data_IF_340741516114
#
_entry.id   IF_340741516114
#
_cell.length_a   1.000
_cell.length_b   1.000
_cell.length_c   1.000
_cell.angle_alpha   90.00
_cell.angle_beta   90.00
_cell.angle_gamma   90.00
#
_symmetry.space_group_name_H-M   'P 1'
#
loop_
_entity.id
_entity.type
_entity.pdbx_description
1 polymer ?
2 non-polymer ?
3 water ?
#
# COMPACT_ATOMS: atom_id res chain seq x y z
N UNK A 1 17.42 27.50 -14.79
CA UNK A 1 16.02 27.27 -14.47
C UNK A 1 15.77 26.07 -13.56
N UNK A 2 16.04 24.86 -14.06
CA UNK A 2 15.41 23.66 -13.53
C UNK A 2 16.00 23.17 -12.22
N UNK A 3 15.39 22.12 -11.69
CA UNK A 3 15.95 21.37 -10.57
C UNK A 3 17.38 20.95 -10.93
N UNK A 4 18.32 20.97 -9.98
CA UNK A 4 19.68 20.52 -10.28
C UNK A 4 19.71 19.10 -10.85
N UNK A 5 20.33 18.95 -12.00
CA UNK A 5 20.32 17.67 -12.72
C UNK A 5 21.29 16.67 -12.10
N UNK A 6 20.80 15.47 -11.84
CA UNK A 6 21.66 14.37 -11.44
C UNK A 6 22.60 14.02 -12.58
N UNK A 7 23.91 13.88 -12.29
CA UNK A 7 24.85 13.61 -13.37
C UNK A 7 24.77 12.12 -13.75
N UNK A 8 25.69 11.69 -14.62
CA UNK A 8 25.77 10.29 -14.98
C UNK A 8 24.70 9.77 -15.91
N UNK A 9 23.96 10.65 -16.56
CA UNK A 9 22.94 10.19 -17.49
C UNK A 9 23.55 9.66 -18.78
N UNK A 10 22.96 8.57 -19.29
CA UNK A 10 23.42 7.98 -20.53
C UNK A 10 22.87 8.76 -21.73
N UNK A 11 23.61 8.75 -22.85
CA UNK A 11 23.08 9.35 -24.09
C UNK A 11 21.66 8.87 -24.36
N UNK A 12 20.81 9.83 -24.75
CA UNK A 12 19.40 9.58 -25.11
C UNK A 12 18.56 9.11 -23.92
N UNK A 13 18.95 8.00 -23.28
CA UNK A 13 18.12 7.39 -22.25
C UNK A 13 18.12 8.19 -20.95
N UNK A 14 19.16 8.98 -20.71
CA UNK A 14 19.27 9.68 -19.44
C UNK A 14 19.52 8.67 -18.32
N UNK A 15 18.75 8.78 -17.25
CA UNK A 15 18.85 7.86 -16.12
C UNK A 15 17.85 6.72 -16.19
N UNK A 16 17.02 6.62 -17.24
CA UNK A 16 15.87 5.72 -17.14
C UNK A 16 16.33 4.27 -17.03
N UNK A 17 17.42 3.88 -17.72
CA UNK A 17 17.86 2.50 -17.61
C UNK A 17 18.46 2.22 -16.25
N UNK A 18 19.25 3.16 -15.74
CA UNK A 18 19.71 3.06 -14.35
C UNK A 18 18.54 2.92 -13.38
N UNK A 19 17.48 3.72 -13.56
CA UNK A 19 16.31 3.64 -12.68
C UNK A 19 15.63 2.29 -12.82
N UNK A 20 15.47 1.84 -14.07
CA UNK A 20 14.98 0.49 -14.36
C UNK A 20 15.69 -0.54 -13.51
N UNK A 21 17.02 -0.47 -13.44
CA UNK A 21 17.80 -1.51 -12.77
C UNK A 21 17.72 -1.40 -11.26
N UNK A 22 17.68 -0.18 -10.72
CA UNK A 22 17.69 -0.03 -9.26
C UNK A 22 17.20 1.36 -8.93
N UNK A 23 15.88 1.58 -8.83
CA UNK A 23 15.38 2.97 -8.72
C UNK A 23 15.78 3.68 -7.43
N UNK A 24 15.74 2.98 -6.30
CA UNK A 24 16.11 3.64 -5.05
C UNK A 24 17.56 4.10 -5.08
N UNK A 25 18.44 3.32 -5.71
CA UNK A 25 19.84 3.77 -5.74
C UNK A 25 20.01 5.00 -6.62
N UNK A 26 19.27 5.07 -7.73
CA UNK A 26 19.27 6.32 -8.50
C UNK A 26 18.75 7.46 -7.63
N UNK A 27 17.64 7.23 -6.93
CA UNK A 27 17.05 8.29 -6.11
C UNK A 27 17.97 8.70 -4.97
N UNK A 28 18.67 7.73 -4.36
CA UNK A 28 19.61 8.04 -3.29
C UNK A 28 20.80 8.84 -3.81
N UNK A 29 21.28 8.50 -5.01
CA UNK A 29 22.38 9.24 -5.61
C UNK A 29 21.98 10.69 -5.85
N UNK A 30 20.70 10.95 -6.12
CA UNK A 30 20.26 12.33 -6.25
C UNK A 30 20.32 13.07 -4.92
N UNK A 31 19.91 12.39 -3.83
CA UNK A 31 19.98 13.01 -2.52
C UNK A 31 21.43 13.30 -2.13
N UNK A 32 22.30 12.31 -2.27
CA UNK A 32 23.69 12.45 -1.82
C UNK A 32 24.46 13.49 -2.64
N UNK A 33 24.23 13.55 -3.95
CA UNK A 33 25.02 14.48 -4.77
C UNK A 33 24.32 15.80 -5.10
N UNK A 34 22.99 15.87 -5.00
CA UNK A 34 22.31 17.11 -5.39
C UNK A 34 21.45 17.65 -4.26
N UNK A 35 20.89 16.79 -3.42
CA UNK A 35 20.16 17.28 -2.28
C UNK A 35 18.66 17.04 -2.33
N UNK A 36 17.88 17.91 -1.69
CA UNK A 36 16.46 17.68 -1.52
C UNK A 36 15.65 17.97 -2.78
N UNK A 37 16.24 18.58 -3.80
CA UNK A 37 15.58 18.81 -5.08
C UNK A 37 16.55 18.47 -6.20
N UNK A 38 16.17 17.51 -7.03
CA UNK A 38 17.02 17.17 -8.16
C UNK A 38 16.16 16.66 -9.28
N UNK A 39 16.66 16.83 -10.51
CA UNK A 39 16.00 16.32 -11.70
C UNK A 39 16.69 15.02 -12.13
N UNK A 40 15.89 14.02 -12.47
CA UNK A 40 16.33 12.90 -13.30
C UNK A 40 15.89 13.17 -14.74
N UNK A 41 16.60 12.53 -15.66
CA UNK A 41 16.32 12.64 -17.09
C UNK A 41 15.81 11.29 -17.54
N UNK A 42 14.51 11.21 -17.83
CA UNK A 42 13.89 10.00 -18.36
C UNK A 42 13.65 10.24 -19.85
N UNK A 43 14.55 9.72 -20.68
CA UNK A 43 14.43 9.82 -22.15
C UNK A 43 14.12 11.24 -22.60
N UNK A 44 14.78 12.22 -21.99
CA UNK A 44 14.57 13.60 -22.37
C UNK A 44 13.46 14.32 -21.62
N UNK A 45 12.79 13.66 -20.68
CA UNK A 45 11.78 14.27 -19.82
C UNK A 45 12.41 14.54 -18.45
N UNK A 46 12.23 15.75 -17.93
CA UNK A 46 12.71 16.06 -16.59
C UNK A 46 11.77 15.46 -15.55
N UNK A 47 12.34 14.71 -14.61
CA UNK A 47 11.59 14.14 -13.48
C UNK A 47 12.08 14.86 -12.24
N UNK A 48 11.21 15.67 -11.63
CA UNK A 48 11.60 16.55 -10.53
C UNK A 48 11.31 15.88 -9.19
N UNK A 49 12.36 15.45 -8.51
CA UNK A 49 12.24 14.73 -7.24
C UNK A 49 12.41 15.75 -6.13
N UNK A 50 11.53 15.71 -5.14
CA UNK A 50 11.63 16.50 -3.92
C UNK A 50 11.62 15.57 -2.71
N UNK A 51 12.38 15.97 -1.68
CA UNK A 51 12.66 15.14 -0.51
C UNK A 51 12.46 15.93 0.76
N UNK A 52 12.06 15.23 1.82
CA UNK A 52 11.98 15.80 3.14
C UNK A 52 10.63 16.39 3.45
N UNK A 53 10.40 16.65 4.75
CA UNK A 53 9.04 16.97 5.24
C UNK A 53 8.42 18.22 4.63
N UNK A 54 9.19 19.29 4.48
CA UNK A 54 8.66 20.51 3.85
C UNK A 54 8.17 20.24 2.43
N UNK A 55 8.99 19.57 1.62
CA UNK A 55 8.58 19.29 0.25
C UNK A 55 7.46 18.26 0.19
N UNK A 56 7.49 17.27 1.08
CA UNK A 56 6.37 16.32 1.17
C UNK A 56 5.06 17.06 1.47
N UNK A 57 5.08 17.96 2.45
CA UNK A 57 3.89 18.75 2.79
C UNK A 57 3.38 19.52 1.58
N UNK A 58 4.28 20.16 0.85
CA UNK A 58 3.90 20.89 -0.36
C UNK A 58 3.22 19.99 -1.39
N UNK A 59 3.85 18.84 -1.69
CA UNK A 59 3.32 17.85 -2.64
C UNK A 59 1.90 17.42 -2.28
N UNK A 60 1.68 17.03 -1.02
CA UNK A 60 0.34 16.60 -0.60
C UNK A 60 -0.66 17.75 -0.65
N UNK A 61 -0.26 18.92 -0.14
CA UNK A 61 -1.12 20.10 -0.07
C UNK A 61 -1.55 20.58 -1.46
N UNK A 62 -0.67 20.47 -2.44
CA UNK A 62 -0.92 21.00 -3.76
C UNK A 62 -1.51 19.98 -4.73
N UNK A 63 -1.68 18.72 -4.31
CA UNK A 63 -2.35 17.73 -5.17
C UNK A 63 -3.79 18.22 -5.44
N UNK A 64 -4.20 18.14 -6.71
CA UNK A 64 -5.45 18.67 -7.28
C UNK A 64 -5.40 20.19 -7.50
N UNK A 65 -4.28 20.86 -7.19
CA UNK A 65 -4.15 22.29 -7.45
C UNK A 65 -2.97 22.46 -8.39
N UNK A 66 -1.78 22.78 -7.89
CA UNK A 66 -0.64 22.86 -8.79
C UNK A 66 -0.20 21.49 -9.29
N UNK A 67 -0.58 20.40 -8.62
CA UNK A 67 -0.12 19.06 -8.97
C UNK A 67 -1.29 18.15 -9.33
N UNK A 68 -1.15 17.43 -10.44
CA UNK A 68 -2.21 16.59 -10.97
C UNK A 68 -1.94 15.13 -10.63
N UNK A 69 -2.97 14.43 -10.17
CA UNK A 69 -2.86 13.03 -9.80
C UNK A 69 -2.98 12.10 -11.01
N UNK A 70 -3.83 12.44 -11.98
CA UNK A 70 -4.23 11.45 -12.98
C UNK A 70 -3.05 10.96 -13.83
N UNK A 71 -2.14 11.86 -14.18
CA UNK A 71 -1.05 11.49 -15.07
C UNK A 71 -0.04 10.57 -14.42
N UNK A 72 -0.21 10.27 -13.14
CA UNK A 72 0.65 9.29 -12.45
C UNK A 72 0.24 7.87 -12.84
N UNK A 73 -1.02 7.69 -13.26
CA UNK A 73 -1.54 6.35 -13.60
C UNK A 73 -2.71 6.55 -14.57
N UNK A 74 -2.47 7.08 -15.78
CA UNK A 74 -3.56 7.42 -16.69
C UNK A 74 -4.53 6.30 -17.00
N UNK A 75 -4.04 5.07 -16.97
CA UNK A 75 -4.92 3.97 -17.37
C UNK A 75 -5.70 3.39 -16.19
N UNK A 76 -5.54 3.98 -15.01
CA UNK A 76 -6.56 3.85 -13.96
C UNK A 76 -7.95 4.11 -14.54
N UNK A 77 -8.04 5.06 -15.48
CA UNK A 77 -9.30 5.42 -16.12
C UNK A 77 -9.95 4.22 -16.80
N UNK A 78 -9.12 3.36 -17.43
CA UNK A 78 -9.62 2.18 -18.11
C UNK A 78 -9.87 1.04 -17.14
N UNK A 79 -9.02 0.87 -16.13
CA UNK A 79 -9.32 -0.10 -15.08
C UNK A 79 -10.63 0.24 -14.38
N UNK A 80 -10.94 1.54 -14.25
CA UNK A 80 -12.10 1.98 -13.51
C UNK A 80 -12.98 2.85 -14.40
N UNK A 81 -12.98 4.17 -14.21
CA UNK A 81 -13.69 5.04 -15.14
C UNK A 81 -13.12 6.45 -14.99
N UNK A 82 -13.27 7.31 -16.02
CA UNK A 82 -12.77 8.69 -15.91
C UNK A 82 -13.54 9.54 -14.90
N UNK A 83 -14.71 9.09 -14.44
CA UNK A 83 -15.49 9.80 -13.43
C UNK A 83 -15.41 9.14 -12.06
N UNK A 84 -14.37 8.36 -11.81
CA UNK A 84 -14.30 7.59 -10.56
C UNK A 84 -13.18 8.11 -9.67
N UNK A 85 -13.53 8.27 -8.39
CA UNK A 85 -12.62 8.56 -7.27
C UNK A 85 -11.70 9.71 -7.65
N UNK A 86 -10.38 9.61 -7.44
CA UNK A 86 -9.44 10.71 -7.65
C UNK A 86 -9.37 11.18 -9.10
N UNK A 87 -9.99 10.46 -10.03
CA UNK A 87 -10.05 10.91 -11.42
C UNK A 87 -11.26 11.81 -11.69
N UNK A 88 -12.26 11.80 -10.82
CA UNK A 88 -13.46 12.61 -11.01
C UNK A 88 -13.18 14.07 -10.67
N UNK A 89 -14.12 14.93 -11.06
CA UNK A 89 -14.07 16.32 -10.61
C UNK A 89 -14.12 16.38 -9.08
N UNK A 90 -13.57 17.46 -8.53
CA UNK A 90 -13.40 17.60 -7.07
C UNK A 90 -14.66 17.24 -6.29
N UNK A 91 -15.82 17.78 -6.69
CA UNK A 91 -17.04 17.54 -5.92
C UNK A 91 -17.39 16.06 -5.92
N UNK A 92 -17.30 15.43 -7.07
CA UNK A 92 -17.64 14.02 -7.19
C UNK A 92 -16.63 13.14 -6.46
N UNK A 93 -15.33 13.43 -6.62
CA UNK A 93 -14.33 12.74 -5.82
C UNK A 93 -14.67 12.78 -4.33
N UNK A 94 -14.98 13.96 -3.81
CA UNK A 94 -15.24 14.08 -2.38
C UNK A 94 -16.48 13.29 -1.96
N UNK A 95 -17.54 13.31 -2.77
CA UNK A 95 -18.73 12.51 -2.51
C UNK A 95 -18.41 11.03 -2.42
N UNK A 96 -17.63 10.51 -3.39
CA UNK A 96 -17.28 9.09 -3.37
C UNK A 96 -16.32 8.78 -2.23
N UNK A 97 -15.44 9.72 -1.90
CA UNK A 97 -14.54 9.50 -0.78
C UNK A 97 -15.30 9.45 0.53
N UNK A 98 -16.42 10.17 0.60
CA UNK A 98 -17.27 10.17 1.79
C UNK A 98 -17.95 8.82 2.00
N UNK A 99 -18.05 7.98 0.97
CA UNK A 99 -18.52 6.61 1.18
C UNK A 99 -17.44 5.77 1.84
N UNK A 100 -16.19 6.02 1.51
CA UNK A 100 -15.09 5.16 1.92
C UNK A 100 -14.62 5.50 3.33
N UNK A 101 -14.48 6.80 3.64
CA UNK A 101 -13.85 7.20 4.90
C UNK A 101 -14.48 6.62 6.16
N UNK A 102 -15.81 6.63 6.35
CA UNK A 102 -16.37 6.04 7.58
C UNK A 102 -16.07 4.55 7.76
N UNK A 103 -15.83 3.83 6.67
CA UNK A 103 -15.55 2.41 6.79
C UNK A 103 -14.09 2.12 7.10
N UNK A 104 -13.20 3.12 7.09
CA UNK A 104 -11.78 2.84 7.21
C UNK A 104 -11.07 3.76 8.20
N UNK A 105 -11.80 4.59 8.94
CA UNK A 105 -11.17 5.32 10.02
C UNK A 105 -10.78 4.32 11.12
N UNK A 106 -9.85 4.75 11.99
CA UNK A 106 -9.26 3.82 12.96
C UNK A 106 -10.33 3.14 13.81
N UNK A 107 -11.37 3.88 14.20
CA UNK A 107 -12.44 3.27 14.99
C UNK A 107 -13.06 2.09 14.27
N UNK A 108 -13.19 2.17 12.95
CA UNK A 108 -13.90 1.15 12.19
C UNK A 108 -13.15 -0.17 12.07
N UNK A 109 -11.93 -0.28 12.59
CA UNK A 109 -11.19 -1.55 12.45
C UNK A 109 -11.80 -2.69 13.26
N UNK A 110 -12.58 -2.39 14.33
CA UNK A 110 -13.30 -3.42 15.08
C UNK A 110 -13.99 -4.41 14.14
N UNK A 111 -14.61 -3.88 13.09
CA UNK A 111 -15.34 -4.68 12.10
C UNK A 111 -14.48 -5.82 11.56
N UNK A 112 -13.27 -5.50 11.20
CA UNK A 112 -12.48 -6.34 10.32
C UNK A 112 -11.60 -7.34 11.07
N UNK A 113 -11.27 -7.06 12.33
CA UNK A 113 -10.30 -7.90 13.03
C UNK A 113 -10.68 -9.37 13.03
N UNK A 114 -11.93 -9.78 13.27
CA UNK A 114 -12.22 -11.24 13.26
C UNK A 114 -11.91 -11.92 11.94
N UNK A 115 -12.15 -11.26 10.80
CA UNK A 115 -11.80 -11.89 9.52
C UNK A 115 -10.29 -11.96 9.37
N UNK A 116 -9.58 -10.91 9.79
CA UNK A 116 -8.12 -10.94 9.71
C UNK A 116 -7.56 -12.07 10.56
N UNK A 117 -8.12 -12.29 11.76
CA UNK A 117 -7.62 -13.34 12.63
C UNK A 117 -7.94 -14.72 12.06
N UNK A 118 -9.17 -14.90 11.57
CA UNK A 118 -9.57 -16.18 10.99
C UNK A 118 -8.68 -16.56 9.80
N UNK A 119 -8.49 -15.64 8.86
CA UNK A 119 -7.66 -15.98 7.71
C UNK A 119 -6.20 -16.19 8.12
N UNK A 120 -5.74 -15.46 9.13
CA UNK A 120 -4.38 -15.71 9.62
C UNK A 120 -4.26 -17.11 10.18
N UNK A 121 -5.26 -17.54 10.94
CA UNK A 121 -5.26 -18.90 11.46
C UNK A 121 -5.38 -19.93 10.35
N UNK A 122 -6.12 -19.61 9.28
CA UNK A 122 -6.13 -20.50 8.11
C UNK A 122 -4.71 -20.65 7.54
N UNK A 123 -3.95 -19.56 7.53
CA UNK A 123 -2.56 -19.65 7.08
C UNK A 123 -1.74 -20.56 8.00
N UNK A 124 -1.91 -20.40 9.31
CA UNK A 124 -1.21 -21.26 10.26
C UNK A 124 -1.53 -22.73 9.97
N UNK A 125 -2.81 -23.02 9.71
CA UNK A 125 -3.22 -24.39 9.39
C UNK A 125 -2.52 -24.90 8.13
N UNK A 126 -2.51 -24.09 7.08
CA UNK A 126 -1.88 -24.48 5.83
C UNK A 126 -0.38 -24.72 6.01
N UNK A 127 0.28 -23.93 6.85
CA UNK A 127 1.71 -24.12 7.08
C UNK A 127 2.03 -25.36 7.90
N UNK A 128 1.10 -25.84 8.73
CA UNK A 128 1.34 -27.05 9.49
C UNK A 128 2.32 -26.85 10.65
N UNK A 129 3.08 -27.91 10.96
CA UNK A 129 3.98 -27.91 12.11
C UNK A 129 5.39 -27.46 11.79
N UNK A 130 5.82 -27.56 10.53
CA UNK A 130 7.17 -27.15 10.16
C UNK A 130 7.23 -27.08 8.64
N UNK A 131 8.30 -26.45 8.13
CA UNK A 131 8.51 -26.32 6.72
C UNK A 131 9.17 -25.00 6.38
N UNK A 132 9.01 -24.59 5.12
CA UNK A 132 9.54 -23.33 4.61
C UNK A 132 8.52 -22.69 3.69
N UNK A 133 8.44 -21.36 3.73
CA UNK A 133 7.54 -20.66 2.83
C UNK A 133 8.20 -19.41 2.27
N UNK A 134 7.89 -19.15 1.00
CA UNK A 134 8.30 -17.93 0.30
C UNK A 134 7.34 -16.80 0.66
N UNK A 135 7.89 -15.63 1.05
CA UNK A 135 7.12 -14.55 1.65
C UNK A 135 5.97 -14.05 0.77
N UNK A 136 6.29 -13.39 -0.33
CA UNK A 136 5.25 -12.81 -1.18
C UNK A 136 4.27 -13.87 -1.69
N UNK A 137 4.71 -14.97 -2.30
CA UNK A 137 3.73 -15.97 -2.81
C UNK A 137 2.84 -16.58 -1.73
N UNK A 138 3.28 -16.60 -0.47
CA UNK A 138 2.45 -17.19 0.58
C UNK A 138 1.47 -16.19 1.16
N UNK A 139 1.94 -14.97 1.42
CA UNK A 139 1.15 -13.99 2.14
C UNK A 139 0.22 -13.20 1.22
N UNK A 140 0.60 -13.01 -0.05
CA UNK A 140 -0.27 -12.44 -1.07
C UNK A 140 -1.67 -13.02 -1.14
N UNK A 141 -1.80 -14.35 -1.27
CA UNK A 141 -3.15 -14.97 -1.25
C UNK A 141 -3.90 -14.78 0.06
N UNK A 142 -3.22 -14.74 1.21
CA UNK A 142 -3.92 -14.45 2.47
C UNK A 142 -4.47 -13.02 2.48
N UNK A 143 -3.64 -12.04 2.07
CA UNK A 143 -4.11 -10.65 2.00
C UNK A 143 -5.35 -10.59 1.12
N UNK A 144 -5.35 -11.36 0.05
CA UNK A 144 -6.48 -11.38 -0.85
C UNK A 144 -7.69 -12.07 -0.22
N UNK A 145 -7.47 -13.17 0.50
CA UNK A 145 -8.58 -13.79 1.23
C UNK A 145 -9.23 -12.79 2.18
N UNK A 146 -8.41 -12.03 2.90
CA UNK A 146 -8.95 -11.08 3.88
C UNK A 146 -9.75 -10.00 3.16
N UNK A 147 -9.24 -9.52 2.04
CA UNK A 147 -9.94 -8.48 1.28
C UNK A 147 -11.29 -8.98 0.80
N UNK A 148 -11.32 -10.16 0.16
CA UNK A 148 -12.56 -10.67 -0.43
C UNK A 148 -13.57 -11.03 0.65
N UNK A 149 -13.09 -11.70 1.70
CA UNK A 149 -13.94 -12.05 2.83
C UNK A 149 -14.49 -10.80 3.52
N UNK A 150 -13.65 -9.78 3.73
CA UNK A 150 -14.10 -8.59 4.44
C UNK A 150 -15.08 -7.77 3.60
N UNK A 151 -14.78 -7.56 2.32
CA UNK A 151 -15.52 -6.58 1.53
C UNK A 151 -16.65 -7.20 0.71
N UNK A 152 -16.59 -8.51 0.46
CA UNK A 152 -17.67 -9.20 -0.25
C UNK A 152 -18.45 -10.14 0.65
N UNK A 153 -17.90 -10.56 1.78
CA UNK A 153 -18.57 -11.46 2.69
C UNK A 153 -18.05 -12.90 2.60
N UNK A 154 -18.35 -13.67 3.67
CA UNK A 154 -17.96 -15.07 3.75
C UNK A 154 -18.50 -15.88 2.58
N UNK A 155 -19.80 -15.74 2.29
CA UNK A 155 -20.40 -16.59 1.27
C UNK A 155 -19.75 -16.37 -0.09
N UNK A 156 -19.59 -15.10 -0.49
CA UNK A 156 -18.90 -14.82 -1.75
C UNK A 156 -17.51 -15.43 -1.76
N UNK A 157 -16.81 -15.36 -0.64
CA UNK A 157 -15.44 -15.84 -0.60
C UNK A 157 -15.39 -17.35 -0.79
N UNK A 158 -16.33 -18.09 -0.17
CA UNK A 158 -16.39 -19.53 -0.37
C UNK A 158 -16.82 -19.88 -1.80
N UNK A 159 -17.90 -19.28 -2.29
CA UNK A 159 -18.48 -19.77 -3.53
C UNK A 159 -17.77 -19.21 -4.76
N UNK A 160 -17.52 -17.90 -4.77
CA UNK A 160 -16.97 -17.25 -5.95
C UNK A 160 -15.51 -16.88 -5.77
N UNK A 161 -14.89 -17.28 -4.65
CA UNK A 161 -13.57 -16.78 -4.32
C UNK A 161 -12.52 -17.16 -5.35
N UNK A 162 -12.57 -18.41 -5.82
CA UNK A 162 -11.55 -18.92 -6.74
C UNK A 162 -11.58 -18.17 -8.07
N UNK A 163 -12.78 -18.07 -8.67
CA UNK A 163 -12.92 -17.36 -9.93
C UNK A 163 -12.57 -15.89 -9.78
N UNK A 164 -12.91 -15.28 -8.63
CA UNK A 164 -12.64 -13.86 -8.40
C UNK A 164 -11.15 -13.58 -8.38
N UNK A 165 -10.36 -14.41 -7.67
CA UNK A 165 -8.93 -14.14 -7.56
C UNK A 165 -8.20 -14.31 -8.90
N UNK A 166 -8.69 -15.20 -9.76
CA UNK A 166 -8.00 -15.40 -11.04
C UNK A 166 -8.24 -14.21 -11.97
N UNK A 167 -9.46 -13.68 -11.94
CA UNK A 167 -9.75 -12.49 -12.77
C UNK A 167 -8.93 -11.28 -12.28
N UNK A 168 -8.64 -11.22 -10.98
CA UNK A 168 -7.93 -10.03 -10.45
C UNK A 168 -6.49 -9.96 -10.99
N UNK A 169 -5.75 -11.08 -11.03
CA UNK A 169 -4.38 -10.97 -11.55
C UNK A 169 -4.40 -10.38 -12.96
N UNK A 170 -5.38 -10.76 -13.78
CA UNK A 170 -5.50 -10.19 -15.12
C UNK A 170 -5.92 -8.74 -15.07
N UNK A 171 -6.92 -8.43 -14.23
CA UNK A 171 -7.35 -7.05 -14.02
C UNK A 171 -6.20 -6.12 -13.66
N UNK A 172 -5.32 -6.58 -12.76
CA UNK A 172 -4.17 -5.81 -12.30
C UNK A 172 -3.09 -5.63 -13.36
N UNK A 173 -3.14 -6.39 -14.46
CA UNK A 173 -2.18 -6.19 -15.54
C UNK A 173 -2.43 -4.97 -16.40
N UNK A 174 -3.58 -4.32 -16.20
CA UNK A 174 -4.05 -3.24 -17.07
C UNK A 174 -3.28 -1.95 -17.01
N UNK A 175 -2.14 -1.95 -16.35
CA UNK A 175 -1.20 -0.84 -16.44
C UNK A 175 -0.03 -1.25 -17.34
N UNK A 176 -0.32 -1.43 -18.63
CA UNK A 176 0.71 -1.97 -19.55
C UNK A 176 1.42 -0.87 -20.34
N UNK A 177 2.55 -1.20 -20.97
CA UNK A 177 3.29 -0.22 -21.82
C UNK A 177 3.22 -0.73 -23.27
N UNK A 178 4.02 -0.16 -24.18
CA UNK A 178 3.93 -0.56 -25.62
C UNK A 178 5.27 -0.86 -26.28
N UNK A 179 5.25 -1.30 -27.53
CA UNK A 179 6.45 -1.61 -28.31
C UNK A 179 6.58 -0.58 -29.44
N UNK A 180 7.69 -0.58 -30.21
CA UNK A 180 8.02 0.60 -31.06
C UNK A 180 7.00 1.07 -32.10
N UNK A 181 6.04 0.27 -32.54
CA UNK A 181 5.00 0.87 -33.36
C UNK A 181 3.83 1.35 -32.55
N UNK A 182 4.02 1.55 -31.25
CA UNK A 182 2.92 1.72 -30.30
C UNK A 182 2.03 0.48 -30.32
N UNK A 183 2.64 -0.69 -30.52
CA UNK A 183 1.91 -1.94 -30.46
C UNK A 183 1.87 -2.48 -29.03
N UNK A 184 0.68 -2.77 -28.55
CA UNK A 184 0.49 -3.08 -27.13
C UNK A 184 0.78 -4.51 -26.74
N UNK A 185 1.24 -4.65 -25.49
CA UNK A 185 1.36 -5.89 -24.74
C UNK A 185 -0.01 -6.56 -24.73
N UNK A 186 -0.08 -7.88 -24.75
CA UNK A 186 -1.38 -8.55 -24.53
C UNK A 186 -2.14 -7.99 -23.34
N UNK A 187 -1.41 -7.66 -22.27
CA UNK A 187 -2.00 -7.60 -20.92
C UNK A 187 -3.19 -6.66 -20.83
N UNK A 188 -3.24 -5.60 -21.65
CA UNK A 188 -4.38 -4.68 -21.54
C UNK A 188 -5.69 -5.35 -21.95
N UNK A 189 -5.66 -6.23 -22.97
CA UNK A 189 -6.88 -6.96 -23.35
C UNK A 189 -7.35 -7.89 -22.22
N UNK A 190 -6.43 -8.67 -21.65
CA UNK A 190 -6.80 -9.52 -20.52
C UNK A 190 -7.37 -8.71 -19.36
N UNK A 191 -6.81 -7.53 -19.09
CA UNK A 191 -7.31 -6.68 -18.01
C UNK A 191 -8.73 -6.20 -18.28
N UNK A 192 -8.98 -5.69 -19.48
CA UNK A 192 -10.34 -5.32 -19.85
C UNK A 192 -11.30 -6.51 -19.73
N UNK A 193 -10.91 -7.65 -20.26
CA UNK A 193 -11.78 -8.82 -20.18
C UNK A 193 -12.09 -9.17 -18.73
N UNK A 194 -11.07 -9.14 -17.86
CA UNK A 194 -11.31 -9.45 -16.45
C UNK A 194 -12.19 -8.40 -15.79
N UNK A 195 -11.99 -7.12 -16.13
CA UNK A 195 -12.81 -6.06 -15.57
C UNK A 195 -14.29 -6.29 -15.86
N UNK A 196 -14.63 -6.61 -17.12
CA UNK A 196 -16.02 -6.85 -17.45
C UNK A 196 -16.59 -8.04 -16.66
N UNK A 197 -15.79 -9.11 -16.51
CA UNK A 197 -16.26 -10.26 -15.75
C UNK A 197 -16.36 -9.95 -14.26
N UNK A 198 -15.39 -9.21 -13.72
CA UNK A 198 -15.48 -8.83 -12.29
C UNK A 198 -16.73 -8.01 -12.04
N UNK A 199 -17.10 -7.14 -12.99
CA UNK A 199 -18.25 -6.29 -12.77
C UNK A 199 -19.54 -7.09 -12.84
N UNK A 200 -19.64 -8.05 -13.76
CA UNK A 200 -20.85 -8.88 -13.81
C UNK A 200 -20.98 -9.72 -12.54
N UNK A 201 -19.88 -10.33 -12.10
CA UNK A 201 -19.89 -11.12 -10.88
C UNK A 201 -20.26 -10.25 -9.68
N UNK A 202 -19.72 -9.03 -9.58
CA UNK A 202 -20.05 -8.18 -8.45
C UNK A 202 -21.50 -7.71 -8.51
N UNK A 203 -22.01 -7.41 -9.71
CA UNK A 203 -23.40 -6.97 -9.83
C UNK A 203 -24.36 -8.08 -9.44
N UNK A 204 -24.08 -9.31 -9.86
CA UNK A 204 -24.91 -10.43 -9.43
C UNK A 204 -24.95 -10.50 -7.91
N UNK A 205 -23.81 -10.27 -7.26
CA UNK A 205 -23.83 -10.36 -5.80
C UNK A 205 -24.57 -9.19 -5.16
N UNK A 206 -24.48 -7.99 -5.75
CA UNK A 206 -25.33 -6.90 -5.29
C UNK A 206 -26.80 -7.30 -5.38
N UNK A 207 -27.21 -7.87 -6.50
CA UNK A 207 -28.62 -8.23 -6.66
C UNK A 207 -29.01 -9.36 -5.71
N UNK A 208 -28.13 -10.35 -5.54
CA UNK A 208 -28.36 -11.42 -4.59
C UNK A 208 -28.66 -10.89 -3.21
N UNK A 209 -27.78 -10.02 -2.71
CA UNK A 209 -27.90 -9.53 -1.31
C UNK A 209 -29.02 -8.49 -1.18
N UNK A 210 -29.41 -7.83 -2.27
CA UNK A 210 -30.56 -6.96 -2.08
C UNK A 210 -31.85 -7.76 -2.08
N UNK A 211 -31.90 -8.87 -2.84
CA UNK A 211 -33.01 -9.81 -2.69
C UNK A 211 -32.99 -10.48 -1.31
N UNK A 212 -31.81 -10.86 -0.82
CA UNK A 212 -31.67 -11.68 0.39
C UNK A 212 -30.66 -11.05 1.33
N UNK A 213 -31.05 -10.02 2.08
CA UNK A 213 -30.06 -9.23 2.84
C UNK A 213 -29.52 -9.98 4.05
N UNK A 214 -28.30 -9.60 4.43
CA UNK A 214 -27.64 -10.10 5.63
C UNK A 214 -27.82 -9.08 6.75
N UNK A 215 -28.64 -9.42 7.72
CA UNK A 215 -28.84 -8.51 8.88
C UNK A 215 -28.47 -9.30 10.15
N UNK A 216 -27.67 -8.76 11.10
CA UNK A 216 -27.07 -7.43 11.00
C UNK A 216 -26.17 -7.27 9.78
N UNK A 217 -25.98 -6.05 9.23
CA UNK A 217 -25.25 -5.93 7.96
C UNK A 217 -23.76 -6.16 8.12
N UNK A 218 -23.15 -6.80 7.12
CA UNK A 218 -21.70 -6.76 6.97
C UNK A 218 -21.31 -5.56 6.09
N UNK A 219 -20.00 -5.44 5.83
CA UNK A 219 -19.50 -4.37 4.98
C UNK A 219 -20.25 -4.31 3.66
N UNK A 220 -20.42 -5.46 3.01
CA UNK A 220 -21.01 -5.46 1.68
C UNK A 220 -22.45 -4.98 1.71
N UNK A 221 -23.24 -5.49 2.65
CA UNK A 221 -24.63 -5.07 2.79
C UNK A 221 -24.73 -3.57 3.01
N UNK A 222 -23.94 -3.02 3.92
CA UNK A 222 -23.96 -1.58 4.16
C UNK A 222 -23.52 -0.82 2.92
N UNK A 223 -22.54 -1.35 2.19
CA UNK A 223 -22.03 -0.67 1.01
C UNK A 223 -23.10 -0.56 -0.08
N UNK A 224 -23.81 -1.66 -0.35
CA UNK A 224 -24.77 -1.61 -1.45
C UNK A 224 -26.04 -0.85 -1.08
N UNK A 225 -26.19 -0.45 0.18
CA UNK A 225 -27.35 0.30 0.63
C UNK A 225 -27.02 1.74 0.97
N UNK A 226 -25.76 2.13 0.87
CA UNK A 226 -25.35 3.48 1.22
C UNK A 226 -25.86 4.48 0.19
N UNK A 227 -26.11 5.69 0.67
CA UNK A 227 -26.46 6.82 -0.18
C UNK A 227 -25.38 7.88 0.01
N UNK A 228 -25.37 8.86 -0.88
CA UNK A 228 -24.46 9.97 -0.72
C UNK A 228 -24.92 10.86 0.44
N UNK A 229 -24.04 11.74 0.95
CA UNK A 229 -24.41 12.59 2.09
C UNK A 229 -25.67 13.40 1.87
N UNK A 230 -25.90 13.89 0.65
CA UNK A 230 -27.07 14.69 0.34
C UNK A 230 -28.35 13.86 0.21
N UNK A 231 -28.27 12.54 0.28
CA UNK A 231 -29.43 11.68 0.19
C UNK A 231 -29.57 10.93 -1.12
N UNK A 232 -28.91 11.40 -2.18
CA UNK A 232 -29.00 10.76 -3.49
C UNK A 232 -28.40 9.36 -3.43
N UNK A 233 -28.89 8.44 -4.25
CA UNK A 233 -28.37 7.07 -4.20
C UNK A 233 -27.04 6.96 -4.92
N UNK A 234 -26.21 6.04 -4.44
CA UNK A 234 -24.92 5.75 -5.07
C UNK A 234 -25.16 4.76 -6.19
N UNK A 235 -24.82 5.08 -7.43
CA UNK A 235 -25.00 4.12 -8.53
C UNK A 235 -24.24 2.82 -8.30
N UNK A 236 -24.88 1.72 -8.69
CA UNK A 236 -24.27 0.39 -8.60
C UNK A 236 -22.86 0.38 -9.17
N UNK A 237 -22.65 1.08 -10.29
CA UNK A 237 -21.33 1.05 -10.92
C UNK A 237 -20.27 1.64 -9.99
N UNK A 238 -20.60 2.73 -9.30
CA UNK A 238 -19.68 3.32 -8.34
C UNK A 238 -19.36 2.32 -7.22
N UNK A 239 -20.39 1.64 -6.70
CA UNK A 239 -20.19 0.61 -5.68
C UNK A 239 -19.18 -0.43 -6.16
N UNK A 240 -19.42 -0.97 -7.36
CA UNK A 240 -18.53 -1.97 -7.91
C UNK A 240 -17.10 -1.45 -8.06
N UNK A 241 -16.94 -0.25 -8.63
CA UNK A 241 -15.61 0.35 -8.75
C UNK A 241 -14.95 0.51 -7.40
N UNK A 242 -15.71 0.94 -6.38
CA UNK A 242 -15.11 1.19 -5.07
C UNK A 242 -14.55 -0.09 -4.49
N UNK A 243 -15.33 -1.18 -4.56
CA UNK A 243 -14.91 -2.46 -4.01
C UNK A 243 -13.66 -2.95 -4.72
N UNK A 244 -13.67 -2.88 -6.05
CA UNK A 244 -12.49 -3.31 -6.81
C UNK A 244 -11.29 -2.42 -6.48
N UNK A 245 -11.52 -1.13 -6.27
CA UNK A 245 -10.45 -0.23 -5.91
C UNK A 245 -9.81 -0.64 -4.59
N UNK A 246 -10.63 -0.91 -3.57
CA UNK A 246 -10.11 -1.35 -2.29
C UNK A 246 -9.25 -2.61 -2.42
N UNK A 247 -9.77 -3.63 -3.13
CA UNK A 247 -9.01 -4.86 -3.29
C UNK A 247 -7.71 -4.59 -4.05
N UNK A 248 -7.80 -3.79 -5.12
CA UNK A 248 -6.62 -3.50 -5.93
C UNK A 248 -5.62 -2.67 -5.15
N UNK A 249 -6.09 -1.62 -4.49
CA UNK A 249 -5.18 -0.71 -3.78
C UNK A 249 -4.50 -1.42 -2.62
N UNK A 250 -5.14 -2.46 -2.07
CA UNK A 250 -4.61 -3.11 -0.89
C UNK A 250 -3.90 -4.42 -1.09
N UNK A 251 -3.90 -4.97 -2.31
CA UNK A 251 -3.40 -6.32 -2.50
C UNK A 251 -1.87 -6.40 -2.50
N UNK A 252 -1.24 -5.99 -3.62
CA UNK A 252 0.22 -6.10 -3.72
C UNK A 252 0.94 -5.21 -2.71
N UNK A 253 0.35 -4.07 -2.34
CA UNK A 253 0.94 -3.20 -1.34
C UNK A 253 1.10 -3.92 0.00
N UNK A 254 0.00 -4.44 0.55
CA UNK A 254 0.03 -5.04 1.89
C UNK A 254 0.87 -6.33 1.91
N UNK A 255 0.76 -7.16 0.86
CA UNK A 255 1.54 -8.40 0.81
C UNK A 255 3.04 -8.10 0.84
N UNK A 256 3.48 -7.11 0.07
CA UNK A 256 4.88 -6.70 0.12
C UNK A 256 5.26 -6.04 1.43
N UNK A 257 4.40 -5.14 1.94
CA UNK A 257 4.76 -4.41 3.15
C UNK A 257 4.88 -5.34 4.35
N UNK A 258 3.94 -6.28 4.50
CA UNK A 258 4.00 -7.20 5.64
C UNK A 258 5.17 -8.16 5.49
N UNK A 259 5.55 -8.51 4.26
CA UNK A 259 6.73 -9.37 4.07
C UNK A 259 7.98 -8.64 4.54
N UNK A 260 8.12 -7.37 4.17
CA UNK A 260 9.21 -6.56 4.72
C UNK A 260 9.18 -6.55 6.23
N UNK A 261 7.97 -6.45 6.82
CA UNK A 261 7.86 -6.31 8.27
C UNK A 261 8.30 -7.58 8.99
N UNK A 262 7.92 -8.74 8.47
CA UNK A 262 8.39 -10.01 9.04
C UNK A 262 9.89 -10.15 8.89
N UNK A 263 10.40 -9.85 7.70
CA UNK A 263 11.84 -9.86 7.46
C UNK A 263 12.58 -8.96 8.45
N UNK A 264 12.08 -7.74 8.67
CA UNK A 264 12.73 -6.87 9.65
C UNK A 264 12.78 -7.51 11.02
N UNK A 265 11.68 -8.15 11.43
CA UNK A 265 11.63 -8.78 12.74
C UNK A 265 12.57 -9.98 12.81
N UNK A 266 12.58 -10.80 11.77
CA UNK A 266 13.47 -11.97 11.80
C UNK A 266 14.94 -11.56 11.76
N UNK A 267 15.26 -10.34 11.31
CA UNK A 267 16.64 -9.85 11.36
C UNK A 267 16.98 -9.11 12.64
N UNK A 268 16.05 -8.98 13.58
CA UNK A 268 16.29 -8.19 14.79
C UNK A 268 15.69 -8.92 15.99
N UNK A 269 16.26 -10.07 16.35
CA UNK A 269 15.67 -10.91 17.39
C UNK A 269 15.34 -10.20 18.70
N UNK A 270 16.17 -9.24 19.12
CA UNK A 270 15.89 -8.57 20.40
C UNK A 270 14.53 -7.89 20.36
N UNK A 271 14.18 -7.26 19.24
CA UNK A 271 12.92 -6.53 19.18
C UNK A 271 11.76 -7.49 18.95
N UNK A 272 12.00 -8.55 18.17
CA UNK A 272 11.00 -9.60 18.04
C UNK A 272 10.61 -10.16 19.40
N UNK A 273 11.59 -10.28 20.33
CA UNK A 273 11.28 -10.74 21.68
C UNK A 273 10.44 -9.71 22.41
N UNK A 274 10.75 -8.42 22.26
CA UNK A 274 9.89 -7.36 22.75
C UNK A 274 8.46 -7.57 22.24
N UNK A 275 8.32 -7.93 20.97
CA UNK A 275 7.01 -8.15 20.40
C UNK A 275 6.37 -9.40 20.98
N UNK A 276 7.14 -10.48 21.12
CA UNK A 276 6.58 -11.71 21.67
C UNK A 276 6.10 -11.50 23.11
N UNK A 277 6.81 -10.70 23.91
CA UNK A 277 6.40 -10.45 25.28
C UNK A 277 5.13 -9.60 25.34
N UNK A 278 5.02 -8.61 24.45
CA UNK A 278 3.79 -7.81 24.38
C UNK A 278 2.60 -8.68 24.02
N UNK A 279 2.76 -9.54 23.01
CA UNK A 279 1.69 -10.45 22.61
C UNK A 279 1.34 -11.41 23.75
N UNK A 280 2.36 -11.95 24.43
CA UNK A 280 2.10 -12.87 25.53
C UNK A 280 1.41 -12.15 26.70
N UNK A 281 1.84 -10.93 26.99
CA UNK A 281 1.17 -10.17 28.04
C UNK A 281 -0.30 -9.94 27.77
N UNK A 282 -0.66 -9.76 26.50
CA UNK A 282 -2.05 -9.50 26.16
C UNK A 282 -2.84 -10.77 25.93
N UNK A 283 -2.25 -11.77 25.27
CA UNK A 283 -3.02 -12.91 24.81
C UNK A 283 -2.80 -14.17 25.64
N UNK A 284 -1.74 -14.24 26.43
CA UNK A 284 -1.39 -15.50 27.05
C UNK A 284 -0.79 -16.44 26.02
N UNK A 285 -0.88 -17.73 26.32
CA UNK A 285 -0.45 -18.76 25.41
C UNK A 285 -1.54 -19.10 24.40
N UNK A 286 -1.26 -20.12 23.61
CA UNK A 286 -2.20 -20.58 22.61
C UNK A 286 -1.84 -20.03 21.24
N UNK A 287 -2.77 -20.25 20.31
CA UNK A 287 -2.52 -19.98 18.90
C UNK A 287 -2.88 -18.57 18.47
N UNK A 288 -3.21 -17.68 19.41
CA UNK A 288 -3.54 -16.32 19.08
C UNK A 288 -4.94 -16.10 18.59
N UNK A 289 -5.76 -17.16 18.54
CA UNK A 289 -7.16 -17.05 18.14
C UNK A 289 -8.00 -16.14 19.01
N UNK A 290 -7.52 -15.79 20.20
CA UNK A 290 -8.22 -14.84 21.06
C UNK A 290 -7.85 -13.40 20.76
N UNK A 291 -7.11 -13.13 19.69
CA UNK A 291 -6.73 -11.77 19.35
C UNK A 291 -7.97 -10.97 19.01
N UNK A 292 -8.23 -9.91 19.77
CA UNK A 292 -9.36 -9.04 19.56
C UNK A 292 -8.86 -7.63 19.21
N UNK A 293 -9.76 -6.84 18.65
CA UNK A 293 -9.45 -5.44 18.37
C UNK A 293 -8.96 -4.73 19.64
N UNK A 294 -9.59 -5.03 20.78
CA UNK A 294 -9.17 -4.40 22.04
C UNK A 294 -7.75 -4.79 22.44
N UNK A 295 -7.39 -6.05 22.23
CA UNK A 295 -5.97 -6.43 22.38
C UNK A 295 -5.12 -5.69 21.37
N UNK A 296 -5.52 -5.75 20.10
CA UNK A 296 -4.73 -5.16 19.02
C UNK A 296 -4.36 -3.69 19.30
N UNK A 297 -5.32 -2.87 19.73
CA UNK A 297 -5.03 -1.46 19.91
C UNK A 297 -4.02 -1.23 21.03
N UNK A 298 -3.84 -2.20 21.93
CA UNK A 298 -2.91 -2.04 23.03
C UNK A 298 -1.48 -2.37 22.63
N UNK A 299 -1.27 -2.86 21.41
CA UNK A 299 0.02 -3.41 20.98
C UNK A 299 0.94 -2.30 20.49
N UNK A 300 1.39 -1.49 21.46
CA UNK A 300 2.13 -0.28 21.12
C UNK A 300 3.48 -0.59 20.49
N UNK A 301 4.13 -1.68 20.89
CA UNK A 301 5.43 -2.00 20.31
C UNK A 301 5.29 -2.56 18.90
N UNK A 302 4.22 -3.31 18.64
CA UNK A 302 3.94 -3.68 17.26
C UNK A 302 3.75 -2.45 16.39
N UNK A 303 2.99 -1.45 16.89
CA UNK A 303 2.80 -0.21 16.13
C UNK A 303 4.14 0.42 15.77
N UNK A 304 5.07 0.48 16.72
CA UNK A 304 6.39 1.03 16.45
C UNK A 304 7.12 0.22 15.38
N UNK A 305 7.07 -1.11 15.47
CA UNK A 305 7.72 -1.93 14.46
C UNK A 305 7.17 -1.66 13.06
N UNK A 306 5.84 -1.51 12.93
CA UNK A 306 5.24 -1.29 11.62
C UNK A 306 5.60 0.07 11.04
N UNK A 307 5.69 1.10 11.90
CA UNK A 307 6.20 2.40 11.46
C UNK A 307 7.65 2.29 11.00
N UNK A 308 8.48 1.53 11.72
CA UNK A 308 9.89 1.42 11.36
C UNK A 308 10.10 0.61 10.09
N UNK A 309 9.28 -0.42 9.86
CA UNK A 309 9.37 -1.10 8.56
C UNK A 309 8.91 -0.20 7.42
N UNK A 310 7.83 0.57 7.64
CA UNK A 310 7.41 1.58 6.67
C UNK A 310 8.54 2.56 6.36
N UNK A 311 9.30 2.96 7.39
CA UNK A 311 10.39 3.90 7.16
C UNK A 311 11.50 3.25 6.34
N UNK A 312 11.96 2.07 6.76
CA UNK A 312 13.10 1.41 6.10
C UNK A 312 12.75 0.84 4.73
N UNK A 313 11.53 0.34 4.54
CA UNK A 313 11.16 -0.35 3.30
C UNK A 313 9.76 0.03 2.86
N UNK A 314 9.50 1.29 2.54
CA UNK A 314 8.15 1.65 2.07
C UNK A 314 7.92 1.04 0.70
N UNK A 315 6.91 0.18 0.58
CA UNK A 315 6.65 -0.41 -0.74
C UNK A 315 6.29 0.68 -1.75
N UNK A 316 5.69 1.77 -1.28
CA UNK A 316 5.45 2.94 -2.11
C UNK A 316 6.76 3.73 -2.16
N UNK A 317 7.73 3.22 -2.94
CA UNK A 317 9.08 3.77 -2.85
C UNK A 317 9.17 5.14 -3.48
N UNK A 318 8.20 5.49 -4.34
CA UNK A 318 8.13 6.76 -5.05
C UNK A 318 6.66 7.11 -5.26
N UNK A 319 6.35 8.41 -5.27
CA UNK A 319 5.01 8.91 -5.53
C UNK A 319 5.10 9.94 -6.65
N UNK A 320 4.03 10.09 -7.43
CA UNK A 320 4.15 10.79 -8.69
C UNK A 320 2.98 11.73 -8.96
N UNK A 321 3.29 12.91 -9.49
CA UNK A 321 2.31 13.89 -9.98
C UNK A 321 2.87 14.52 -11.26
N UNK A 322 1.99 15.25 -11.98
CA UNK A 322 2.41 16.15 -13.05
C UNK A 322 1.98 17.58 -12.73
N UNK A 323 2.86 18.54 -13.01
CA UNK A 323 2.56 19.92 -12.68
C UNK A 323 1.48 20.48 -13.60
N UNK A 324 0.45 21.09 -13.00
CA UNK A 324 -0.61 21.73 -13.75
C UNK A 324 -0.23 23.11 -14.27
N UNK A 325 0.86 23.67 -13.77
CA UNK A 325 1.35 24.98 -14.13
C UNK A 325 2.78 25.03 -13.66
N UNK A 326 3.53 26.01 -14.17
CA UNK A 326 4.86 26.28 -13.68
C UNK A 326 4.83 26.49 -12.17
N UNK A 327 5.81 25.89 -11.48
CA UNK A 327 5.97 26.00 -10.05
C UNK A 327 7.40 26.45 -9.79
N UNK A 328 7.54 27.62 -9.20
CA UNK A 328 8.84 28.10 -8.75
C UNK A 328 9.02 27.59 -7.34
N UNK A 329 10.19 27.01 -7.07
CA UNK A 329 10.43 26.43 -5.77
C UNK A 329 11.90 26.62 -5.44
N UNK A 330 12.18 27.51 -4.49
CA UNK A 330 13.52 27.72 -3.97
C UNK A 330 14.52 27.92 -5.12
N UNK A 331 14.16 28.81 -6.04
CA UNK A 331 15.07 29.21 -7.11
C UNK A 331 14.99 28.37 -8.36
N UNK A 332 14.27 27.26 -8.34
CA UNK A 332 14.17 26.36 -9.48
C UNK A 332 12.73 26.35 -9.97
N UNK A 333 12.56 26.25 -11.27
CA UNK A 333 11.22 26.24 -11.87
C UNK A 333 10.88 24.85 -12.38
N UNK A 334 9.85 24.24 -11.80
CA UNK A 334 9.20 23.09 -12.44
C UNK A 334 8.32 23.62 -13.56
N UNK A 335 8.52 23.12 -14.78
CA UNK A 335 7.70 23.54 -15.90
C UNK A 335 6.36 22.79 -15.90
N UNK A 336 5.34 23.45 -16.43
CA UNK A 336 4.04 22.84 -16.58
C UNK A 336 4.14 21.56 -17.40
N UNK A 337 3.43 20.51 -16.98
CA UNK A 337 3.46 19.25 -17.70
C UNK A 337 4.60 18.31 -17.33
N UNK A 338 5.54 18.73 -16.48
CA UNK A 338 6.64 17.87 -16.03
C UNK A 338 6.22 17.05 -14.81
N UNK A 339 6.86 15.89 -14.66
CA UNK A 339 6.56 15.04 -13.51
C UNK A 339 7.17 15.62 -12.23
N UNK A 340 6.48 15.44 -11.12
CA UNK A 340 6.98 15.83 -9.81
C UNK A 340 6.83 14.64 -8.89
N UNK A 341 7.92 14.28 -8.20
CA UNK A 341 7.99 13.04 -7.45
C UNK A 341 8.34 13.29 -5.99
N UNK A 342 7.73 12.50 -5.10
CA UNK A 342 8.29 12.24 -3.79
C UNK A 342 8.95 10.88 -3.84
N UNK A 343 9.85 10.65 -2.88
CA UNK A 343 10.53 9.36 -2.78
C UNK A 343 10.56 8.95 -1.32
N UNK A 344 9.45 8.39 -0.81
CA UNK A 344 9.47 7.86 0.56
C UNK A 344 10.71 7.02 0.88
N UNK A 345 11.16 6.20 -0.07
CA UNK A 345 12.33 5.35 0.14
C UNK A 345 13.54 6.17 0.57
N UNK A 346 13.74 7.33 -0.02
CA UNK A 346 14.92 8.14 0.28
C UNK A 346 14.65 9.17 1.37
N UNK A 347 13.49 9.85 1.28
CA UNK A 347 13.07 10.79 2.32
C UNK A 347 13.10 10.15 3.70
N UNK A 348 12.73 8.88 3.81
CA UNK A 348 12.69 8.21 5.11
C UNK A 348 14.08 7.96 5.69
N UNK A 349 15.14 8.05 4.91
CA UNK A 349 16.48 7.76 5.38
C UNK A 349 17.37 9.00 5.36
N UNK A 350 16.78 10.19 5.37
CA UNK A 350 17.54 11.42 5.52
C UNK A 350 17.98 11.57 6.97
N UNK A 351 19.30 11.51 7.16
CA UNK A 351 19.91 11.71 8.49
C UNK A 351 19.41 12.98 9.14
N UNK A 352 19.09 14.01 8.32
CA UNK A 352 18.57 15.27 8.85
C UNK A 352 17.30 15.05 9.66
N UNK A 353 16.47 14.09 9.26
CA UNK A 353 15.20 13.78 9.91
C UNK A 353 15.27 12.56 10.82
N UNK A 354 15.99 11.52 10.41
CA UNK A 354 15.98 10.22 11.09
C UNK A 354 17.43 9.86 11.38
N UNK A 355 17.97 10.29 12.52
CA UNK A 355 19.38 10.00 12.83
C UNK A 355 19.63 8.51 12.83
N UNK A 356 20.81 8.14 12.38
CA UNK A 356 21.17 6.74 12.17
C UNK A 356 20.15 6.06 11.25
N UNK A 357 19.99 6.57 10.02
CA UNK A 357 18.79 6.23 9.24
C UNK A 357 18.74 4.81 8.74
N UNK A 358 19.88 4.11 8.67
CA UNK A 358 19.88 2.72 8.22
C UNK A 358 19.70 1.73 9.36
N UNK A 359 19.59 2.20 10.59
CA UNK A 359 19.36 1.31 11.72
C UNK A 359 17.88 0.99 11.87
N UNK A 360 17.58 -0.26 12.20
CA UNK A 360 16.24 -0.65 12.61
C UNK A 360 16.08 -0.30 14.08
N UNK A 361 15.34 0.77 14.37
CA UNK A 361 15.16 1.25 15.74
C UNK A 361 13.73 1.72 15.94
N UNK A 362 12.80 0.80 16.19
CA UNK A 362 11.39 1.21 16.29
C UNK A 362 11.14 2.23 17.38
N UNK A 363 11.98 2.28 18.42
CA UNK A 363 11.78 3.22 19.52
C UNK A 363 11.96 4.67 19.10
N UNK A 364 12.48 4.94 17.91
CA UNK A 364 12.54 6.31 17.41
C UNK A 364 11.16 6.93 17.21
N UNK A 365 10.11 6.13 17.12
CA UNK A 365 8.75 6.63 16.98
C UNK A 365 8.00 6.68 18.31
N UNK A 366 8.63 6.20 19.40
CA UNK A 366 7.99 6.19 20.71
C UNK A 366 7.90 7.61 21.24
N UNK A 367 6.70 8.16 21.44
CA UNK A 367 6.60 9.57 21.87
C UNK A 367 7.22 9.83 23.24
N UNK A 368 7.55 8.81 24.02
CA UNK A 368 8.26 9.01 25.27
C UNK A 368 9.77 9.09 25.07
N UNK A 369 10.23 8.94 23.84
CA UNK A 369 11.64 9.08 23.51
C UNK A 369 11.93 10.57 23.29
N UNK A 370 12.82 11.18 24.09
CA UNK A 370 13.17 12.59 23.82
C UNK A 370 13.78 12.82 22.45
N UNK A 371 14.49 11.82 21.92
CA UNK A 371 15.05 11.82 20.57
C UNK A 371 14.01 11.48 19.49
N UNK A 372 12.72 11.42 19.84
CA UNK A 372 11.69 10.90 18.93
C UNK A 372 11.71 11.65 17.60
N UNK A 373 11.31 10.94 16.54
CA UNK A 373 11.31 11.47 15.18
C UNK A 373 9.90 11.32 14.61
N UNK A 374 9.01 12.23 15.02
CA UNK A 374 7.61 12.11 14.64
C UNK A 374 7.09 13.38 13.99
N UNK A 375 7.96 14.17 13.35
CA UNK A 375 7.47 15.41 12.73
C UNK A 375 6.51 15.08 11.60
N UNK A 376 5.55 15.96 11.39
CA UNK A 376 4.50 15.67 10.43
C UNK A 376 5.09 15.66 9.04
N UNK A 377 4.50 14.82 8.17
CA UNK A 377 4.94 14.64 6.79
C UNK A 377 6.38 14.13 6.71
N UNK A 378 6.83 13.36 7.71
CA UNK A 378 8.15 12.74 7.59
C UNK A 378 8.07 11.25 7.33
N UNK A 379 6.99 10.59 7.72
CA UNK A 379 6.75 9.18 7.40
C UNK A 379 5.59 9.16 6.42
N UNK A 380 5.88 8.90 5.15
CA UNK A 380 4.94 9.16 4.07
C UNK A 380 4.76 7.93 3.18
N UNK A 381 4.97 6.73 3.75
CA UNK A 381 4.75 5.52 2.96
C UNK A 381 3.28 5.25 2.66
N UNK A 382 2.36 6.03 3.24
CA UNK A 382 0.93 5.98 2.94
C UNK A 382 0.42 7.30 2.37
N UNK A 383 1.32 8.15 1.89
CA UNK A 383 0.90 9.40 1.28
C UNK A 383 0.53 10.43 2.34
N UNK A 384 -0.34 11.36 1.98
CA UNK A 384 -0.70 12.39 2.92
C UNK A 384 -1.77 13.31 2.38
N UNK A 385 -2.34 14.10 3.29
CA UNK A 385 -3.32 15.09 2.92
C UNK A 385 -4.65 14.44 2.58
N UNK A 386 -5.40 15.11 1.70
CA UNK A 386 -6.70 14.60 1.30
C UNK A 386 -6.57 13.24 0.66
N UNK A 387 -5.47 12.99 -0.07
CA UNK A 387 -5.32 11.75 -0.80
C UNK A 387 -4.47 10.72 -0.04
N UNK A 388 -4.35 10.86 1.28
CA UNK A 388 -3.71 9.82 2.08
C UNK A 388 -4.38 8.48 1.78
N UNK A 389 -3.57 7.41 1.85
CA UNK A 389 -4.11 6.07 1.67
C UNK A 389 -5.36 5.85 2.52
N UNK A 390 -6.48 5.52 1.87
CA UNK A 390 -7.71 5.30 2.63
C UNK A 390 -7.61 4.04 3.47
N UNK A 391 -6.77 3.09 3.07
CA UNK A 391 -6.66 1.86 3.79
C UNK A 391 -5.57 1.82 4.84
N UNK A 392 -4.94 2.95 5.18
CA UNK A 392 -3.76 2.92 6.05
C UNK A 392 -4.06 2.21 7.37
N UNK A 393 -5.27 2.42 7.93
CA UNK A 393 -5.62 1.73 9.17
C UNK A 393 -5.89 0.24 8.93
N UNK A 394 -6.58 -0.07 7.82
CA UNK A 394 -6.85 -1.47 7.48
C UNK A 394 -5.57 -2.23 7.21
N UNK A 395 -4.63 -1.60 6.50
CA UNK A 395 -3.36 -2.27 6.20
C UNK A 395 -2.55 -2.51 7.46
N UNK A 396 -2.43 -1.48 8.32
CA UNK A 396 -1.64 -1.65 9.54
C UNK A 396 -2.27 -2.67 10.45
N UNK A 397 -3.61 -2.65 10.57
CA UNK A 397 -4.26 -3.65 11.42
C UNK A 397 -4.07 -5.05 10.87
N UNK A 398 -4.13 -5.21 9.55
CA UNK A 398 -3.94 -6.54 8.96
C UNK A 398 -2.51 -7.04 9.15
N UNK A 399 -1.52 -6.17 8.96
CA UNK A 399 -0.14 -6.57 9.21
C UNK A 399 0.04 -6.97 10.66
N UNK A 400 -0.55 -6.20 11.57
CA UNK A 400 -0.44 -6.51 12.98
C UNK A 400 -1.02 -7.89 13.25
N UNK A 401 -2.22 -8.18 12.69
CA UNK A 401 -2.86 -9.48 12.93
C UNK A 401 -2.02 -10.62 12.36
N UNK A 402 -1.55 -10.47 11.12
CA UNK A 402 -0.77 -11.53 10.48
C UNK A 402 0.52 -11.80 11.25
N UNK A 403 1.20 -10.74 11.70
CA UNK A 403 2.45 -10.94 12.43
C UNK A 403 2.20 -11.50 13.82
N UNK A 404 1.18 -10.98 14.54
CA UNK A 404 0.86 -11.51 15.85
C UNK A 404 0.63 -13.00 15.79
N UNK A 405 -0.28 -13.42 14.90
CA UNK A 405 -0.64 -14.83 14.79
C UNK A 405 0.59 -15.67 14.39
N UNK A 406 1.42 -15.15 13.48
CA UNK A 406 2.61 -15.92 13.11
C UNK A 406 3.61 -16.00 14.25
N UNK A 407 3.88 -14.87 14.92
CA UNK A 407 4.82 -14.89 16.04
C UNK A 407 4.33 -15.82 17.15
N UNK A 408 3.03 -15.79 17.43
CA UNK A 408 2.47 -16.58 18.50
C UNK A 408 2.59 -18.07 18.21
N UNK A 409 2.60 -18.45 16.93
CA UNK A 409 2.53 -19.86 16.53
C UNK A 409 3.87 -20.46 16.15
N UNK A 410 4.81 -19.67 15.64
CA UNK A 410 6.00 -20.22 15.01
C UNK A 410 7.27 -19.54 15.50
N UNK A 411 8.32 -20.35 15.68
CA UNK A 411 9.69 -19.85 15.62
C UNK A 411 10.11 -19.79 14.16
N UNK A 412 10.75 -18.69 13.77
CA UNK A 412 10.99 -18.43 12.36
C UNK A 412 12.38 -17.85 12.16
N UNK A 413 12.94 -18.12 10.99
CA UNK A 413 14.21 -17.50 10.62
C UNK A 413 14.23 -17.26 9.11
N UNK A 414 14.85 -16.15 8.71
CA UNK A 414 15.05 -15.88 7.29
C UNK A 414 16.09 -16.83 6.72
N UNK A 415 15.78 -17.42 5.57
CA UNK A 415 16.72 -18.32 4.92
C UNK A 415 17.64 -17.60 3.94
N UNK A 416 17.18 -16.53 3.31
CA UNK A 416 17.92 -15.82 2.28
C UNK A 416 18.17 -14.39 2.72
N UNK A 417 19.23 -13.79 2.17
CA UNK A 417 19.34 -12.35 2.25
C UNK A 417 18.21 -11.71 1.44
N UNK A 418 17.79 -10.53 1.87
CA UNK A 418 16.69 -9.85 1.20
C UNK A 418 17.25 -8.90 0.15
N UNK A 419 16.47 -8.65 -0.89
CA UNK A 419 16.89 -7.90 -2.06
C UNK A 419 15.71 -7.11 -2.59
N UNK A 420 15.94 -6.07 -3.40
CA UNK A 420 14.85 -5.20 -3.82
C UNK A 420 14.16 -5.66 -5.10
N UNK A 421 12.94 -5.13 -5.29
CA UNK A 421 12.08 -5.34 -6.48
C UNK A 421 12.28 -6.67 -7.19
N UNK A 425 6.37 3.44 -5.72
CA UNK A 425 5.48 2.58 -6.54
C UNK A 425 5.41 1.17 -5.92
N UNK A 426 6.32 0.28 -6.31
CA UNK A 426 6.33 -1.11 -5.80
C UNK A 426 7.71 -1.49 -5.35
N UNK A 427 7.87 -1.87 -4.08
CA UNK A 427 9.20 -2.28 -3.55
C UNK A 427 9.00 -3.55 -2.72
N UNK A 428 9.27 -4.72 -3.31
CA UNK A 428 8.99 -6.00 -2.60
C UNK A 428 10.27 -6.83 -2.44
N UNK A 429 10.38 -7.67 -1.39
CA UNK A 429 11.54 -8.56 -1.21
C UNK A 429 11.69 -9.48 -2.42
N UNK A 430 12.93 -9.64 -2.89
CA UNK A 430 13.18 -10.36 -4.13
C UNK A 430 12.99 -11.86 -3.92
N UNK A 431 12.14 -12.46 -4.74
CA UNK A 431 11.86 -13.87 -4.54
C UNK A 431 13.01 -14.72 -5.08
N UNK A 432 13.33 -15.82 -4.39
CA UNK A 432 12.71 -16.27 -3.14
C UNK A 432 13.23 -15.50 -1.93
N UNK A 433 12.33 -15.16 -1.02
CA UNK A 433 12.70 -14.69 0.32
C UNK A 433 11.93 -15.60 1.27
N UNK A 434 12.63 -16.59 1.81
CA UNK A 434 12.01 -17.73 2.45
C UNK A 434 12.17 -17.68 3.95
N UNK A 435 11.18 -18.22 4.66
CA UNK A 435 11.19 -18.32 6.11
C UNK A 435 11.15 -19.80 6.46
N UNK A 436 12.13 -20.25 7.23
CA UNK A 436 12.06 -21.55 7.89
C UNK A 436 11.28 -21.43 9.18
N UNK A 437 10.39 -22.38 9.46
CA UNK A 437 9.54 -22.28 10.64
C UNK A 437 9.32 -23.63 11.32
N UNK A 438 9.09 -23.56 12.63
CA UNK A 438 8.71 -24.70 13.45
C UNK A 438 7.69 -24.22 14.47
N UNK A 439 6.55 -24.91 14.56
CA UNK A 439 5.50 -24.50 15.49
C UNK A 439 6.06 -24.43 16.90
N UNK A 440 5.55 -23.47 17.67
CA UNK A 440 5.84 -23.39 19.10
C UNK A 440 4.88 -24.29 19.89
#
# INVERSE_FOLDING_TARGET
NGFPLLDGGAPLLGHIAQFFRDPVSVLKRGYKTRGKMFAMNFMGQRMNVMLGPEHNRFFFEETDKLLSIRESMPFFLKMFSPDFYSFAEMDEYLRQRSIIMPRFKAASMKQYVPVMVEESLNLVEQLGDEGEFDLIPTLGPIVMDIAAHSFMGREFHEKLGHEFFDLFRDFSGGMEIVLPLWLPTPKMLKSQAAKKKLHTILQSWIEKRRAAPLDPPDFFQTMIETKYPDGRPVPDEIIRHLILLLVWAGHETTAGQVSWALADLLQHPAYAQVLRDEITGLLGGGDGGNLSWEHAIAMEKMDLALRETERLHPVAYMLSRKANADIVREGYTIRKGEFVLLAPSVSHRMEETFPNPDAYDPERFNPANPNAQTTSNSLIGFGGGVHRCAGVNFARMEMKALLVILLQNFDMELMDEVKPIAGASTYWPAQPCRVRYKRR
#
